data_IF_259119526511
#
_entry.id   IF_259119526511
#
_cell.length_a   1.000
_cell.length_b   1.000
_cell.length_c   1.000
_cell.angle_alpha   90.00
_cell.angle_beta   90.00
_cell.angle_gamma   90.00
#
_symmetry.space_group_name_H-M   'P 1'
#
loop_
_entity.id
_entity.type
_entity.pdbx_description
1 polymer ?
#
# COMPACT_ATOMS: atom_id res chain seq x y z
N UNK A 1 1.74 11.16 -17.12
CA UNK A 1 0.96 12.38 -17.09
C UNK A 1 -0.12 12.17 -17.50
N UNK A 2 -1.22 13.52 -16.50
CA UNK A 2 -2.52 13.29 -16.52
C UNK A 2 -3.51 13.46 -18.22
N UNK A 3 -2.68 13.96 -18.81
CA UNK A 3 -3.28 14.19 -20.62
C UNK A 3 -4.22 15.07 -20.67
N UNK A 4 -3.60 16.36 -19.40
CA UNK A 4 -4.22 17.90 -19.45
C UNK A 4 -5.10 17.55 -18.91
N UNK A 5 -5.70 16.74 -18.28
CA UNK A 5 -6.98 16.73 -16.49
C UNK A 5 -6.16 16.93 -15.70
N UNK A 6 -7.23 17.78 -14.35
CA UNK A 6 -6.81 18.11 -13.70
C UNK A 6 -7.07 17.31 -12.31
N UNK A 7 -5.73 17.01 -11.87
CA UNK A 7 -5.73 16.20 -10.47
C UNK A 7 -6.52 17.20 -9.40
N UNK A 8 -7.70 16.17 -9.12
CA UNK A 8 -8.29 16.88 -7.66
C UNK A 8 -7.89 16.67 -6.41
N UNK A 9 -7.69 15.38 -6.01
CA UNK A 9 -7.74 15.05 -4.62
C UNK A 9 -5.68 14.01 -5.27
N UNK A 10 -4.92 13.87 -4.14
CA UNK A 10 -3.80 12.80 -4.27
C UNK A 10 -3.91 12.34 -3.20
N UNK A 11 -3.66 11.04 -2.81
CA UNK A 11 -2.90 10.49 -1.29
C UNK A 11 -1.89 9.15 -1.88
N UNK A 12 -0.94 9.22 -0.97
CA UNK A 12 0.21 8.14 -1.20
C UNK A 12 0.57 7.53 0.28
N UNK A 13 0.53 6.50 -0.10
CA UNK A 13 1.14 5.66 0.78
C UNK A 13 2.53 5.58 1.03
N UNK A 14 2.91 5.14 -0.34
CA UNK A 14 4.48 4.78 -0.44
C UNK A 14 5.25 5.08 -1.79
N UNK A 15 6.25 4.48 -2.24
CA UNK A 15 6.87 4.87 -3.49
C UNK A 15 6.33 3.65 -4.51
N UNK A 16 5.59 4.18 -5.26
CA UNK A 16 4.90 3.23 -6.35
C UNK A 16 2.97 2.79 -5.80
N UNK A 17 2.89 3.33 -4.68
CA UNK A 17 1.25 2.93 -3.61
C UNK A 17 1.11 4.19 -3.51
N UNK A 18 -0.21 4.80 -4.55
CA UNK A 18 -0.33 5.77 -4.96
C UNK A 18 -2.15 5.73 -5.26
N UNK A 19 -2.60 7.04 -5.03
CA UNK A 19 -3.85 6.94 -5.58
C UNK A 19 -4.19 8.43 -5.75
N UNK A 20 -5.26 8.74 -7.26
CA UNK A 20 -5.84 10.64 -7.54
C UNK A 20 -6.36 10.04 -8.28
N UNK A 21 -7.33 11.19 -7.70
CA UNK A 21 -9.09 11.50 -8.52
C UNK A 21 -8.43 12.81 -9.63
N UNK A 22 -9.29 12.72 -10.61
CA UNK A 22 -9.02 13.21 -11.51
C UNK A 22 -10.39 13.74 -12.12
N UNK A 23 -10.61 15.19 -12.08
CA UNK A 23 -11.64 16.18 -12.23
C UNK A 23 -12.00 15.90 -13.52
N UNK A 24 -13.25 14.86 -13.81
CA UNK A 24 -13.81 14.47 -15.19
C UNK A 24 -15.37 15.25 -14.91
N UNK A 25 -15.18 16.04 -16.30
CA UNK A 25 -16.10 17.17 -16.63
C UNK A 25 -17.80 15.88 -17.36
N UNK A 26 -18.26 15.34 -16.31
CA UNK A 26 -19.28 13.89 -16.81
C UNK A 26 -20.51 14.82 -17.36
N UNK A 27 -20.46 15.16 -18.78
CA UNK A 27 -22.32 15.09 -19.62
C UNK A 27 -22.21 13.46 -20.23
N UNK A 28 -23.54 13.47 -19.82
CA UNK A 28 -23.88 12.10 -20.91
C UNK A 28 -25.58 11.74 -20.39
N UNK A 29 -25.90 11.98 -21.39
CA UNK A 29 -27.68 12.37 -21.19
C UNK A 29 -27.32 10.67 -22.06
N UNK A 30 -28.50 9.96 -21.55
CA UNK A 30 -28.45 8.15 -22.02
C UNK A 30 -27.72 7.27 -22.07
N UNK A 31 -26.55 7.47 -21.38
CA UNK A 31 -26.11 5.90 -21.08
C UNK A 31 -25.45 6.14 -19.56
N UNK A 32 -25.45 4.64 -19.11
CA UNK A 32 -24.93 4.32 -18.21
C UNK A 32 -23.58 3.92 -17.92
N UNK A 33 -22.62 4.65 -16.95
CA UNK A 33 -21.31 4.76 -16.60
C UNK A 33 -20.95 3.51 -16.00
N UNK A 34 -20.43 2.87 -16.96
CA UNK A 34 -20.05 1.30 -16.70
C UNK A 34 -19.47 1.17 -15.25
N UNK A 35 -19.41 0.33 -14.50
CA UNK A 35 -19.10 -0.16 -12.88
C UNK A 35 -17.62 -0.46 -13.25
N UNK A 36 -16.75 0.55 -13.36
CA UNK A 36 -15.59 0.07 -13.18
C UNK A 36 -14.78 -0.09 -11.54
N UNK A 37 -15.66 -1.03 -11.16
CA UNK A 37 -15.01 -0.81 -10.20
C UNK A 37 -13.83 -2.16 -9.64
N UNK A 38 -12.22 -1.42 -9.53
CA UNK A 38 -11.20 -2.03 -8.83
C UNK A 38 -11.43 -2.39 -7.47
N UNK A 39 -10.94 -3.23 -7.10
CA UNK A 39 -11.05 -4.20 -5.58
C UNK A 39 -10.65 -2.74 -4.55
N UNK A 40 -9.96 -2.12 -4.71
CA UNK A 40 -9.11 -0.49 -4.29
C UNK A 40 -9.78 0.51 -4.85
N UNK A 41 -10.31 1.31 -4.13
CA UNK A 41 -10.89 2.41 -4.37
C UNK A 41 -9.53 3.87 -3.52
N UNK A 42 -10.04 5.11 -4.04
CA UNK A 42 -9.28 6.02 -3.38
C UNK A 42 -9.87 5.88 -1.93
N UNK A 43 -11.13 5.80 -1.28
CA UNK A 43 -11.37 5.83 -0.29
C UNK A 43 -10.72 4.66 0.70
N UNK A 44 -10.14 3.58 -0.10
CA UNK A 44 -9.73 2.92 0.98
C UNK A 44 -7.93 3.41 1.35
N UNK A 45 -7.22 3.98 0.23
CA UNK A 45 -6.12 4.34 0.70
C UNK A 45 -6.15 5.73 1.63
N UNK A 46 -7.84 6.20 1.60
CA UNK A 46 -7.26 7.48 2.31
C UNK A 46 -8.34 6.83 4.19
N UNK A 47 -8.83 5.62 4.34
CA UNK A 47 -8.45 4.80 5.24
C UNK A 47 -7.42 4.51 5.58
N UNK A 48 -6.59 3.58 4.97
CA UNK A 48 -5.24 3.29 5.04
C UNK A 48 -4.49 4.43 5.82
N UNK A 49 -4.09 5.68 5.15
CA UNK A 49 -3.62 7.13 5.87
C UNK A 49 -3.84 6.83 6.95
N UNK A 50 -5.55 7.62 7.33
CA UNK A 50 -5.80 8.21 7.99
C UNK A 50 -5.67 7.11 9.94
N UNK A 51 -6.08 5.96 9.26
CA UNK A 51 -6.23 4.80 10.41
C UNK A 51 -5.24 4.13 10.25
N UNK A 52 -4.00 4.05 9.74
CA UNK A 52 -3.12 3.27 9.61
C UNK A 52 -3.53 1.66 9.68
N UNK A 53 -4.72 1.15 8.95
CA UNK A 53 -5.10 -0.07 8.98
C UNK A 53 -4.81 -0.55 7.64
N UNK A 54 -4.07 -2.02 7.60
CA UNK A 54 -3.53 -2.37 6.69
C UNK A 54 -4.84 -3.07 5.90
N UNK A 55 -4.64 -2.95 4.02
CA UNK A 55 -6.04 -3.40 3.36
C UNK A 55 -5.50 -4.78 2.92
N UNK A 56 -6.23 -5.66 3.04
CA UNK A 56 -6.24 -7.40 2.29
C UNK A 56 -6.67 -7.45 1.32
N UNK A 57 -5.87 -8.31 0.14
CA UNK A 57 -6.84 -8.61 -1.24
C UNK A 57 -6.42 -10.21 -1.49
N UNK A 58 -7.45 -10.39 -1.58
CA UNK A 58 -7.40 -11.63 -2.38
C UNK A 58 -7.38 -11.60 -3.84
N UNK A 59 -6.06 -12.93 -3.80
CA UNK A 59 -5.30 -12.85 -5.62
C UNK A 59 -5.39 -14.30 -5.56
N UNK A 60 -5.58 -14.88 -6.76
CA UNK A 60 -5.16 -16.21 -7.08
C UNK A 60 -4.09 -16.25 -7.94
N UNK A 61 -3.04 -16.82 -7.73
CA UNK A 61 -2.27 -17.07 -8.63
C UNK A 61 -1.94 -18.78 -9.28
N UNK A 62 -1.02 -18.65 -10.52
CA UNK A 62 -0.84 -20.12 -10.61
C UNK A 62 0.58 -19.99 -10.11
N UNK A 63 0.97 -21.18 -9.39
CA UNK A 63 2.39 -21.67 -8.64
C UNK A 63 2.54 -23.00 -9.57
N UNK A 64 4.05 -22.77 -9.96
CA UNK A 64 4.91 -24.49 -10.33
C UNK A 64 5.74 -24.24 -9.42
N UNK A 65 5.49 -26.13 -9.11
CA UNK A 65 6.38 -26.67 -8.22
C UNK A 65 7.13 -28.08 -8.91
N UNK A 66 8.58 -28.67 -8.53
CA UNK A 66 8.22 -29.87 -9.45
C UNK A 66 7.71 -30.44 -10.58
N UNK A 67 7.71 -29.42 -11.41
CA UNK A 67 6.85 -29.16 -12.99
C UNK A 67 5.05 -29.48 -12.69
N UNK A 68 4.52 -29.20 -11.90
CA UNK A 68 3.23 -29.56 -11.84
C UNK A 68 2.73 -27.83 -11.56
N UNK A 69 1.64 -27.45 -12.10
CA UNK A 69 1.01 -26.03 -12.08
C UNK A 69 -0.32 -26.09 -11.70
N UNK A 70 -0.33 -25.38 -10.04
CA UNK A 70 -1.47 -25.54 -9.38
C UNK A 70 -2.15 -24.18 -9.20
N UNK A 71 -3.00 -23.65 -8.63
CA UNK A 71 -3.24 -22.26 -8.46
C UNK A 71 -3.74 -22.20 -6.81
N UNK A 72 -3.13 -20.69 -6.17
CA UNK A 72 -3.05 -20.95 -4.94
C UNK A 72 -3.46 -19.40 -4.70
N UNK A 73 -4.90 -19.88 -3.76
CA UNK A 73 -5.68 -18.56 -2.99
C UNK A 73 -4.17 -17.92 -2.39
N UNK A 74 -4.09 -16.45 -2.55
CA UNK A 74 -2.97 -15.64 -1.25
C UNK A 74 -3.98 -14.48 -1.10
N UNK A 75 -3.94 -14.27 0.12
CA UNK A 75 -4.03 -12.83 1.12
C UNK A 75 -2.76 -12.06 1.29
N UNK A 76 -2.56 -11.18 0.36
CA UNK A 76 -1.90 -10.55 -0.30
C UNK A 76 -1.85 -8.84 0.84
N UNK A 77 -1.12 -8.21 1.48
CA UNK A 77 -1.17 -6.82 1.96
C UNK A 77 -1.45 -5.76 0.71
N UNK A 78 -2.02 -5.24 0.68
CA UNK A 78 -2.43 -4.41 -0.45
C UNK A 78 -2.40 -3.20 -0.72
N UNK A 79 -2.77 -2.44 0.88
CA UNK A 79 -2.77 -1.21 1.37
C UNK A 79 -1.77 -1.52 2.92
N UNK A 80 -0.36 -0.26 3.05
CA UNK A 80 0.19 -0.06 3.76
C UNK A 80 0.87 1.07 3.96
N UNK A 81 0.33 2.02 5.11
CA UNK A 81 1.05 3.57 5.65
C UNK A 81 2.41 3.06 5.81
N UNK A 82 3.34 2.12 6.17
CA UNK A 82 4.54 1.60 6.27
C UNK A 82 5.40 1.07 4.90
N UNK A 83 6.37 2.06 4.94
CA UNK A 83 7.63 1.57 4.15
C UNK A 83 8.37 0.69 4.74
N UNK A 84 8.47 -0.70 4.07
CA UNK A 84 9.21 -2.13 4.73
C UNK A 84 10.50 -2.09 4.53
N UNK A 85 11.00 -0.60 3.51
CA UNK A 85 12.68 -0.48 3.13
C UNK A 85 12.86 0.75 3.69
N UNK A 86 12.37 1.59 4.28
CA UNK A 86 12.77 2.46 4.73
C UNK A 86 12.72 2.60 6.49
N UNK A 87 13.27 3.33 7.42
CA UNK A 87 13.07 3.45 8.85
C UNK A 87 12.62 5.12 9.00
N UNK A 88 11.35 5.37 9.55
CA UNK A 88 11.00 6.79 9.96
C UNK A 88 11.50 7.16 11.27
N UNK A 89 12.84 7.93 11.38
CA UNK A 89 13.39 8.29 12.32
C UNK A 89 12.33 8.79 13.33
N UNK A 90 13.29 9.57 14.67
CA UNK A 90 11.85 9.84 15.70
C UNK A 90 10.99 10.91 15.82
N UNK A 91 12.12 11.92 14.50
CA UNK A 91 10.77 13.24 14.36
C UNK A 91 9.83 13.03 13.18
N UNK A 92 9.56 11.68 13.10
CA UNK A 92 8.13 11.14 12.61
C UNK A 92 8.05 11.75 10.75
N UNK A 93 8.98 12.39 10.20
CA UNK A 93 8.99 13.07 9.20
C UNK A 93 9.91 12.43 7.56
N UNK A 94 11.22 12.16 8.60
CA UNK A 94 12.50 11.79 7.91
C UNK A 94 12.64 10.20 7.58
N UNK A 95 12.93 9.84 6.47
CA UNK A 95 12.86 8.59 6.19
C UNK A 95 14.21 7.98 5.41
N UNK A 96 14.93 6.94 6.51
CA UNK A 96 15.93 6.59 6.10
C UNK A 96 16.30 4.90 5.42
N UNK A 97 17.09 4.84 4.77
CA UNK A 97 17.26 3.48 4.16
C UNK A 97 17.87 2.18 5.34
N UNK A 98 17.17 1.36 5.73
CA UNK A 98 18.10 0.05 6.53
C UNK A 98 19.41 0.32 6.44
N UNK A 99 20.32 0.03 7.68
CA UNK A 99 21.20 0.18 7.69
C UNK A 99 22.05 1.71 7.46
N UNK A 100 21.82 2.79 7.56
CA UNK A 100 21.77 4.07 7.50
C UNK A 100 22.65 4.41 8.91
N UNK A 101 23.53 5.31 9.18
CA UNK A 101 24.05 5.48 10.46
C UNK A 101 23.58 6.09 11.29
N UNK A 102 22.39 6.56 10.82
CA UNK A 102 21.48 7.40 11.94
C UNK A 102 20.35 6.17 12.39
N UNK A 103 20.32 4.83 11.43
CA UNK A 103 19.46 4.05 12.63
C UNK A 103 20.39 3.88 13.74
N UNK A 104 20.13 3.47 14.66
CA UNK A 104 20.99 2.93 15.79
C UNK A 104 20.78 1.47 15.83
N UNK A 105 20.43 0.78 15.01
CA UNK A 105 20.06 -0.51 14.75
C UNK A 105 21.29 -1.11 13.49
N UNK A 106 22.09 -2.27 14.27
CA UNK A 106 22.90 -2.95 13.55
C UNK A 106 22.38 -3.60 12.48
N UNK A 107 22.56 -4.15 11.41
CA UNK A 107 22.36 -4.58 10.16
C UNK A 107 21.72 -6.26 10.58
N UNK A 108 22.60 -7.06 11.48
CA UNK A 108 22.52 -7.92 12.03
C UNK A 108 20.91 -8.29 12.63
N UNK A 109 20.04 -6.98 13.13
CA UNK A 109 19.44 -6.83 13.91
C UNK A 109 17.77 -6.54 13.07
N UNK A 110 18.29 -6.03 12.04
CA UNK A 110 17.08 -5.52 11.01
C UNK A 110 15.93 -6.32 11.12
N UNK A 111 15.57 -7.21 10.81
CA UNK A 111 14.93 -8.62 10.26
C UNK A 111 13.84 -8.76 11.52
N UNK A 112 14.59 -9.11 12.43
CA UNK A 112 14.03 -8.57 14.00
C UNK A 112 13.21 -7.67 14.53
N UNK A 113 13.65 -6.21 14.09
CA UNK A 113 13.44 -5.26 14.32
C UNK A 113 11.82 -4.74 13.66
N UNK A 114 11.86 -5.40 12.52
CA UNK A 114 10.74 -5.26 11.44
C UNK A 114 10.18 -6.17 12.06
N UNK A 115 10.06 -7.90 12.09
CA UNK A 115 9.05 -8.07 12.52
C UNK A 115 8.37 -8.24 13.58
N UNK A 116 9.40 -8.05 15.15
CA UNK A 116 8.74 -6.70 15.94
C UNK A 116 7.98 -5.62 15.88
N UNK A 117 7.97 -5.00 15.14
CA UNK A 117 7.56 -3.56 14.84
C UNK A 117 5.94 -4.14 13.68
N UNK A 118 6.16 -5.21 13.12
CA UNK A 118 4.94 -5.21 12.12
C UNK A 118 3.64 -5.94 13.73
N UNK A 119 4.38 -7.02 14.37
CA UNK A 119 3.55 -7.59 15.23
C UNK A 119 3.33 -6.51 16.52
N UNK A 120 4.04 -5.49 16.90
CA UNK A 120 3.42 -4.68 18.07
C UNK A 120 2.36 -3.86 16.91
N UNK A 121 2.82 -3.59 15.97
CA UNK A 121 1.45 -2.46 15.39
C UNK A 121 0.22 -3.10 14.88
N UNK A 122 0.40 -4.87 14.52
CA UNK A 122 -1.44 -5.71 14.36
C UNK A 122 -1.60 -6.48 15.84
N UNK A 123 -0.58 -6.09 17.03
CA UNK A 123 -1.44 -6.60 18.08
C UNK A 123 -2.25 -5.21 19.19
N UNK A 124 -2.13 -3.85 17.99
CA UNK A 124 -2.65 -3.22 18.87
C UNK A 124 -4.13 -2.92 17.66
N UNK A 125 -4.93 -4.16 17.45
CA UNK A 125 -6.34 -3.73 17.33
C UNK A 125 -6.66 -5.22 17.16
N UNK A 126 -6.55 -6.00 18.21
CA UNK A 126 -7.17 -7.07 18.59
C UNK A 126 -7.95 -6.71 20.07
#
# INVERSE_FOLDING_TARGET
ELNGKIMTEFVKLRSKLYTYKIFENKKAKDVKKPIVKNELCFNDFYNCLNNKNPKYVKQNIFRTDKNEIYIVEQNKKALSVYDDKRYILENGIDTVAWGHYSTKIKRDNFREYLDNLIKKNNKKYC
#
